data_IF_973095425341
#
_entry.id   IF_973095425341
#
_cell.length_a   1.000
_cell.length_b   1.000
_cell.length_c   1.000
_cell.angle_alpha   90.00
_cell.angle_beta   90.00
_cell.angle_gamma   90.00
#
_symmetry.space_group_name_H-M   'P 1'
#
loop_
_entity.id
_entity.type
_entity.pdbx_description
1 polymer ?
#
# COMPACT_ATOMS: atom_id res chain seq x y z
N UNK A 1 13.56 -29.12 -37.70
CA UNK A 1 12.97 -30.09 -38.81
C UNK A 1 14.03 -29.73 -39.85
N UNK A 2 13.73 -28.29 -40.28
CA UNK A 2 13.80 -27.71 -41.79
C UNK A 2 15.96 -28.62 -42.10
N UNK A 3 16.43 -27.69 -40.59
CA UNK A 3 17.50 -27.65 -41.03
C UNK A 3 18.48 -29.37 -40.84
N UNK A 4 17.42 -30.48 -40.24
CA UNK A 4 17.83 -31.87 -40.26
C UNK A 4 17.42 -32.32 -41.75
N UNK A 5 16.94 -32.05 -42.77
CA UNK A 5 16.36 -32.84 -44.12
C UNK A 5 17.78 -32.11 -44.82
N UNK A 6 18.50 -30.62 -44.45
CA UNK A 6 19.49 -30.57 -45.53
C UNK A 6 20.76 -31.54 -44.97
N UNK A 7 21.15 -31.55 -44.06
CA UNK A 7 22.07 -32.62 -43.53
C UNK A 7 22.51 -33.71 -43.90
N UNK A 8 21.22 -34.53 -43.99
CA UNK A 8 21.14 -35.99 -44.47
C UNK A 8 21.31 -36.17 -45.98
N UNK A 9 20.64 -35.02 -47.18
CA UNK A 9 20.41 -34.64 -48.41
C UNK A 9 22.24 -34.42 -49.04
N UNK A 10 22.79 -33.57 -47.91
CA UNK A 10 24.26 -33.54 -48.15
C UNK A 10 25.05 -34.62 -48.34
N UNK A 11 25.10 -35.57 -47.26
CA UNK A 11 26.00 -36.82 -47.24
C UNK A 11 25.93 -37.60 -48.17
N UNK A 12 24.45 -37.46 -49.15
CA UNK A 12 24.84 -38.60 -50.38
C UNK A 12 25.51 -38.00 -51.53
N UNK A 13 25.99 -36.84 -51.69
CA UNK A 13 26.79 -36.05 -52.94
C UNK A 13 28.42 -36.17 -52.56
N UNK A 14 29.13 -37.61 -52.58
CA UNK A 14 30.33 -37.80 -51.97
C UNK A 14 31.64 -36.19 -53.06
N UNK A 15 32.51 -35.79 -52.30
CA UNK A 15 34.19 -35.87 -52.45
C UNK A 15 33.99 -34.27 -53.05
N UNK A 16 33.19 -33.77 -53.76
CA UNK A 16 33.68 -32.50 -54.54
C UNK A 16 33.00 -31.16 -53.48
N UNK A 17 31.96 -31.35 -52.68
CA UNK A 17 31.60 -30.58 -51.80
C UNK A 17 32.68 -30.23 -50.70
N UNK A 18 33.30 -31.37 -50.05
CA UNK A 18 34.24 -31.15 -48.76
C UNK A 18 35.28 -29.79 -49.49
N UNK A 19 35.41 -30.01 -50.06
CA UNK A 19 36.60 -28.23 -50.32
C UNK A 19 36.16 -27.45 -50.41
N UNK A 20 34.88 -27.33 -50.90
CA UNK A 20 34.28 -26.07 -50.47
C UNK A 20 33.27 -26.13 -49.15
N UNK A 21 32.61 -26.76 -48.70
CA UNK A 21 32.07 -26.50 -47.38
C UNK A 21 33.39 -25.90 -46.36
N UNK A 22 34.85 -26.87 -46.77
CA UNK A 22 35.49 -26.70 -45.73
C UNK A 22 36.01 -25.13 -45.21
N UNK A 23 35.86 -24.67 -46.46
CA UNK A 23 36.85 -23.29 -46.69
C UNK A 23 35.36 -22.02 -46.57
N UNK A 24 34.25 -22.39 -46.82
CA UNK A 24 32.82 -22.05 -46.56
C UNK A 24 32.16 -21.68 -45.55
N UNK A 25 32.12 -22.90 -44.85
CA UNK A 25 31.04 -23.56 -43.64
C UNK A 25 32.04 -22.70 -42.22
N UNK A 26 33.47 -22.96 -42.51
CA UNK A 26 34.52 -22.48 -41.29
C UNK A 26 34.33 -21.31 -41.18
N UNK A 27 34.70 -20.19 -42.70
CA UNK A 27 34.96 -19.28 -42.39
C UNK A 27 33.51 -18.21 -42.27
N UNK A 28 32.37 -18.32 -42.84
CA UNK A 28 30.85 -17.86 -42.07
C UNK A 28 30.57 -18.60 -40.77
N UNK A 29 30.82 -19.68 -40.33
CA UNK A 29 30.30 -19.93 -38.91
C UNK A 29 31.41 -19.61 -37.49
N UNK A 30 32.64 -19.61 -38.17
CA UNK A 30 33.33 -18.56 -37.14
C UNK A 30 33.18 -17.12 -36.78
N UNK A 31 33.01 -16.62 -38.23
CA UNK A 31 32.30 -15.15 -37.87
C UNK A 31 31.17 -15.03 -37.55
N UNK A 32 30.26 -16.11 -37.15
CA UNK A 32 29.13 -16.01 -36.50
C UNK A 32 29.06 -15.99 -35.07
N UNK A 33 30.62 -17.36 -34.62
CA UNK A 33 30.60 -17.76 -33.35
C UNK A 33 31.70 -16.47 -32.75
N UNK A 34 32.00 -15.28 -33.62
CA UNK A 34 33.07 -14.77 -32.39
C UNK A 34 31.86 -13.29 -32.53
N UNK A 35 31.01 -12.98 -33.54
CA UNK A 35 30.22 -11.85 -33.10
C UNK A 35 28.85 -11.59 -32.05
N UNK A 36 28.76 -12.94 -31.60
CA UNK A 36 27.50 -13.33 -30.47
C UNK A 36 27.94 -12.49 -29.24
N UNK A 37 29.14 -12.57 -28.92
CA UNK A 37 29.46 -12.08 -27.24
C UNK A 37 28.93 -10.99 -26.86
N UNK A 38 29.22 -9.57 -27.95
CA UNK A 38 29.42 -8.07 -27.37
C UNK A 38 27.77 -7.22 -27.77
N UNK A 39 27.26 -8.50 -28.82
CA UNK A 39 26.02 -7.53 -28.85
C UNK A 39 24.36 -8.09 -27.89
N UNK A 40 24.48 -9.08 -27.30
CA UNK A 40 23.67 -9.28 -26.03
C UNK A 40 24.29 -8.56 -25.11
N UNK A 41 24.93 -7.71 -24.95
CA UNK A 41 25.88 -6.63 -23.48
C UNK A 41 25.14 -5.22 -23.23
N UNK A 42 24.93 -5.21 -25.02
CA UNK A 42 25.17 -3.49 -25.23
C UNK A 42 23.37 -3.23 -25.48
N UNK A 43 22.69 -3.98 -24.82
CA UNK A 43 20.80 -3.10 -24.87
C UNK A 43 20.40 -2.61 -24.25
N UNK A 44 21.05 -1.56 -24.45
CA UNK A 44 19.38 -0.49 -23.30
C UNK A 44 19.75 -0.92 -21.55
N UNK A 45 20.15 -0.23 -21.11
CA UNK A 45 20.47 0.22 -19.59
C UNK A 45 19.08 0.68 -19.01
N UNK A 46 18.11 1.03 -19.49
CA UNK A 46 17.19 2.11 -19.13
C UNK A 46 15.62 1.66 -18.90
N UNK A 47 15.38 0.60 -19.40
CA UNK A 47 14.20 -0.22 -19.13
C UNK A 47 13.76 -1.31 -17.82
N UNK A 48 14.77 -1.80 -17.28
CA UNK A 48 14.74 -2.77 -16.37
C UNK A 48 15.64 -2.85 -15.15
N UNK A 49 15.38 -1.61 -14.20
CA UNK A 49 16.39 -1.19 -13.01
C UNK A 49 15.60 -1.71 -11.61
N UNK A 50 14.02 -2.30 -11.94
CA UNK A 50 13.36 -2.63 -11.18
C UNK A 50 13.71 -4.70 -10.96
N UNK A 51 14.01 -5.25 -9.82
CA UNK A 51 14.06 -6.69 -9.06
C UNK A 51 14.66 -7.42 -10.13
N UNK A 52 15.63 -7.30 -10.05
CA UNK A 52 16.18 -9.16 -9.75
C UNK A 52 17.30 -9.45 -10.17
N UNK A 53 18.74 -8.68 -10.05
CA UNK A 53 19.87 -9.33 -10.64
C UNK A 53 19.90 -10.42 -10.73
N UNK A 54 19.50 -11.56 -9.62
CA UNK A 54 20.19 -13.17 -9.96
C UNK A 54 19.70 -13.55 -11.08
N UNK A 55 18.69 -13.22 -12.06
CA UNK A 55 18.18 -13.67 -13.42
C UNK A 55 18.88 -13.83 -14.29
N UNK A 56 19.54 -12.57 -14.42
CA UNK A 56 20.59 -11.86 -15.18
C UNK A 56 21.93 -12.67 -14.94
N UNK A 57 22.45 -13.27 -13.97
CA UNK A 57 23.51 -14.26 -13.48
C UNK A 57 23.25 -15.73 -14.16
N UNK A 58 21.92 -16.15 -13.75
CA UNK A 58 22.02 -17.36 -14.57
C UNK A 58 21.59 -17.57 -15.51
N UNK A 59 20.58 -16.62 -16.67
CA UNK A 59 21.24 -16.39 -17.77
C UNK A 59 22.06 -16.29 -18.82
N UNK A 60 22.85 -15.28 -18.10
CA UNK A 60 24.06 -15.45 -18.79
C UNK A 60 25.19 -16.92 -18.47
N UNK A 61 24.85 -17.63 -17.49
CA UNK A 61 25.78 -18.68 -16.71
C UNK A 61 25.47 -19.83 -17.78
N UNK A 62 24.06 -20.10 -18.42
CA UNK A 62 23.42 -20.77 -19.23
C UNK A 62 23.82 -20.41 -20.35
N UNK A 63 23.88 -19.57 -21.11
CA UNK A 63 24.42 -19.04 -22.61
C UNK A 63 26.00 -19.32 -22.17
N UNK A 64 26.88 -18.99 -20.94
CA UNK A 64 27.82 -19.79 -21.12
C UNK A 64 28.78 -21.02 -21.10
N UNK A 65 27.95 -21.73 -20.07
CA UNK A 65 27.38 -23.46 -20.47
C UNK A 65 27.20 -24.01 -21.72
N UNK A 66 26.66 -23.40 -22.57
CA UNK A 66 26.09 -23.66 -24.00
C UNK A 66 26.95 -23.39 -24.77
N UNK A 67 28.23 -22.42 -24.89
CA UNK A 67 28.74 -21.73 -25.70
C UNK A 67 29.95 -22.55 -25.28
N UNK A 68 30.25 -23.24 -24.05
CA UNK A 68 31.77 -24.06 -24.05
C UNK A 68 31.24 -25.63 -24.35
N UNK A 69 30.15 -25.94 -24.19
CA UNK A 69 29.40 -27.06 -24.95
C UNK A 69 29.76 -26.89 -26.12
N UNK A 70 29.68 -26.10 -26.75
CA UNK A 70 29.13 -26.16 -28.23
C UNK A 70 30.76 -26.03 -28.91
N UNK A 71 31.78 -24.99 -27.94
CA UNK A 71 33.43 -25.29 -28.20
C UNK A 71 34.11 -26.07 -28.32
N UNK A 72 33.90 -27.24 -27.28
CA UNK A 72 34.19 -28.46 -26.62
C UNK A 72 33.59 -29.51 -27.67
N UNK A 73 32.69 -29.28 -28.26
CA UNK A 73 32.48 -30.13 -29.71
C UNK A 73 32.58 -29.95 -30.58
N UNK A 74 33.21 -28.67 -30.88
CA UNK A 74 33.69 -28.26 -32.07
C UNK A 74 35.37 -29.26 -32.43
N UNK A 75 35.82 -28.49 -31.49
CA UNK A 75 37.10 -28.99 -30.72
C UNK A 75 37.46 -30.52 -30.98
N UNK A 76 36.38 -31.06 -30.33
CA UNK A 76 36.19 -32.76 -30.55
C UNK A 76 36.10 -33.06 -32.03
N UNK A 77 35.36 -32.79 -32.67
CA UNK A 77 34.62 -33.20 -33.82
C UNK A 77 36.43 -32.54 -35.03
N UNK A 78 37.21 -31.82 -34.53
CA UNK A 78 38.09 -31.52 -35.74
C UNK A 78 39.26 -32.46 -35.36
N UNK A 79 39.62 -32.67 -34.38
CA UNK A 79 40.58 -33.75 -33.74
C UNK A 79 40.32 -35.28 -33.90
N UNK A 80 38.63 -35.46 -34.15
CA UNK A 80 38.32 -36.92 -34.76
C UNK A 80 38.08 -36.76 -35.83
N UNK A 81 38.14 -36.42 -37.18
CA UNK A 81 38.42 -35.95 -38.50
C UNK A 81 39.82 -36.76 -39.02
N UNK A 82 40.33 -36.54 -38.33
CA UNK A 82 42.15 -37.03 -38.61
C UNK A 82 41.49 -39.12 -38.23
N UNK A 83 40.42 -39.26 -37.09
CA UNK A 83 40.78 -40.67 -36.96
C UNK A 83 39.55 -41.46 -37.24
N UNK A 84 38.58 -40.80 -38.18
CA UNK A 84 37.03 -41.03 -38.47
C UNK A 84 37.43 -41.97 -39.35
N UNK A 85 38.31 -42.04 -40.55
CA UNK A 85 38.35 -42.85 -41.67
C UNK A 85 38.44 -45.11 -40.90
N UNK A 86 38.75 -44.87 -38.99
CA UNK A 86 39.05 -46.11 -38.83
C UNK A 86 37.84 -46.04 -37.61
N UNK A 87 37.38 -45.53 -37.32
CA UNK A 87 35.57 -45.85 -36.23
C UNK A 87 34.83 -45.26 -36.87
N UNK A 88 34.39 -44.99 -37.85
CA UNK A 88 33.13 -44.86 -38.74
C UNK A 88 31.73 -44.35 -37.87
N UNK A 89 30.71 -45.30 -38.45
CA UNK A 89 29.24 -44.51 -38.16
C UNK A 89 29.33 -44.80 -36.25
N UNK A 90 29.87 -45.68 -35.86
CA UNK A 90 29.64 -45.83 -34.04
C UNK A 90 30.03 -44.65 -33.32
N UNK A 91 30.99 -43.91 -34.08
CA UNK A 91 31.42 -42.83 -33.11
C UNK A 91 30.42 -42.14 -33.49
N UNK A 92 29.89 -41.55 -34.66
CA UNK A 92 28.96 -40.22 -34.94
C UNK A 92 28.00 -40.61 -33.79
N UNK A 93 27.22 -41.86 -33.68
CA UNK A 93 26.14 -42.22 -33.00
C UNK A 93 26.09 -42.23 -31.45
N UNK A 94 27.92 -42.60 -30.85
CA UNK A 94 28.52 -42.19 -29.41
C UNK A 94 28.16 -40.57 -28.97
N UNK A 95 28.70 -39.80 -29.94
CA UNK A 95 29.20 -38.36 -29.72
C UNK A 95 27.43 -38.24 -30.08
N UNK A 96 26.24 -38.18 -30.92
CA UNK A 96 24.75 -37.69 -31.14
C UNK A 96 24.29 -38.25 -29.79
N UNK A 97 24.47 -39.22 -28.98
CA UNK A 97 23.97 -39.72 -28.39
C UNK A 97 24.27 -38.78 -27.02
N UNK A 98 25.77 -38.47 -26.62
CA UNK A 98 26.42 -37.89 -25.62
C UNK A 98 25.73 -36.34 -25.83
N UNK A 99 25.34 -36.10 -26.74
CA UNK A 99 24.98 -34.66 -26.97
C UNK A 99 23.14 -34.29 -26.79
N UNK A 100 22.52 -35.54 -26.85
CA UNK A 100 21.36 -35.96 -26.68
C UNK A 100 21.14 -35.35 -25.27
N UNK A 101 22.09 -36.26 -24.81
CA UNK A 101 21.81 -36.40 -23.14
C UNK A 101 22.50 -35.31 -22.05
N UNK A 102 23.61 -34.44 -22.92
CA UNK A 102 24.29 -33.22 -22.40
C UNK A 102 23.05 -32.30 -22.06
N UNK A 103 22.11 -31.83 -23.47
CA UNK A 103 21.43 -31.13 -23.27
C UNK A 103 19.82 -31.48 -22.82
N UNK A 104 19.59 -32.58 -22.66
CA UNK A 104 18.46 -33.34 -21.97
C UNK A 104 18.60 -33.12 -20.28
N UNK A 105 20.00 -32.99 -19.84
CA UNK A 105 20.55 -32.62 -18.50
C UNK A 105 20.22 -30.73 -18.02
N UNK A 106 21.10 -30.38 -19.26
CA UNK A 106 21.00 -29.14 -19.38
C UNK A 106 19.58 -28.28 -19.06
N UNK A 107 18.52 -28.65 -20.24
CA UNK A 107 17.37 -28.34 -19.80
C UNK A 107 16.70 -28.83 -18.56
N UNK A 108 16.83 -29.87 -17.97
CA UNK A 108 16.42 -30.26 -16.90
C UNK A 108 17.19 -29.69 -15.52
N UNK A 109 17.75 -28.61 -15.56
CA UNK A 109 18.69 -28.21 -14.69
C UNK A 109 18.09 -26.74 -14.68
N UNK A 110 17.90 -26.08 -15.97
CA UNK A 110 17.00 -25.09 -16.09
C UNK A 110 15.53 -24.79 -15.47
N UNK A 111 14.60 -26.39 -16.18
CA UNK A 111 13.55 -26.81 -15.42
C UNK A 111 13.70 -26.31 -13.81
N UNK A 112 14.43 -27.58 -13.27
CA UNK A 112 14.40 -27.03 -11.38
C UNK A 112 14.65 -25.86 -11.35
N UNK A 113 15.58 -24.79 -11.87
CA UNK A 113 15.85 -23.94 -11.48
C UNK A 113 14.94 -22.73 -11.52
N UNK A 114 13.99 -22.87 -12.51
CA UNK A 114 12.78 -22.16 -13.05
C UNK A 114 11.60 -22.55 -12.13
N UNK A 115 11.53 -24.17 -11.49
CA UNK A 115 10.36 -23.97 -10.65
C UNK A 115 10.88 -23.64 -8.83
N UNK A 116 12.28 -23.89 -8.53
CA UNK A 116 12.75 -23.42 -7.32
C UNK A 116 12.60 -22.04 -7.32
N UNK A 117 13.07 -20.92 -8.58
CA UNK A 117 13.09 -19.62 -8.36
C UNK A 117 11.11 -19.29 -8.01
N UNK A 118 10.17 -19.94 -8.60
CA UNK A 118 8.94 -19.69 -8.46
C UNK A 118 8.41 -19.71 -7.36
N UNK A 119 9.05 -21.13 -6.23
CA UNK A 119 8.64 -21.47 -5.07
C UNK A 119 9.35 -20.09 -4.30
N UNK A 120 10.54 -19.73 -4.59
CA UNK A 120 10.56 -18.38 -3.71
C UNK A 120 10.11 -17.10 -3.55
N UNK A 121 9.25 -17.06 -4.87
CA UNK A 121 8.74 -16.21 -5.40
C UNK A 121 7.65 -15.68 -4.79
N UNK A 122 6.81 -17.33 -4.28
CA UNK A 122 5.52 -17.72 -4.25
C UNK A 122 5.46 -17.40 -2.20
N UNK A 123 6.72 -17.94 -1.91
CA UNK A 123 7.11 -17.84 -0.61
C UNK A 123 7.39 -16.36 0.12
N UNK A 124 8.03 -15.68 -0.85
CA UNK A 124 8.27 -14.56 -0.27
C UNK A 124 6.97 -13.14 -0.62
N UNK A 125 6.14 -13.38 -1.48
CA UNK A 125 5.15 -12.29 -1.46
C UNK A 125 4.00 -12.93 -0.58
N UNK A 126 3.88 -14.00 -0.31
CA UNK A 126 3.35 -14.88 1.31
C UNK A 126 3.59 -14.37 2.29
N UNK A 127 4.66 -13.97 2.57
CA UNK A 127 5.49 -13.18 3.89
C UNK A 127 5.27 -12.13 3.65
N UNK A 128 5.03 -10.98 2.76
CA UNK A 128 5.21 -9.86 2.63
C UNK A 128 3.58 -9.47 3.07
N UNK A 129 2.75 -10.41 2.24
CA UNK A 129 1.16 -10.10 2.38
C UNK A 129 1.04 -10.85 3.42
N UNK A 130 1.19 -11.13 4.56
CA UNK A 130 0.91 -11.93 6.18
C UNK A 130 1.35 -10.28 6.79
N UNK A 131 2.63 -9.83 6.40
CA UNK A 131 3.29 -8.74 7.55
C UNK A 131 2.21 -7.71 7.02
N UNK A 132 2.16 -7.32 5.63
CA UNK A 132 1.40 -5.87 5.40
C UNK A 132 -0.24 -6.03 6.31
N UNK A 133 -0.94 -7.33 5.89
CA UNK A 133 -2.27 -7.78 6.82
C UNK A 133 -2.27 -7.50 8.48
N UNK A 134 -1.55 -7.84 8.98
CA UNK A 134 -1.14 -7.71 10.45
C UNK A 134 -1.19 -6.13 10.87
N UNK A 135 -0.02 -5.80 10.24
CA UNK A 135 0.21 -4.07 10.30
C UNK A 135 -1.10 -3.10 9.90
N UNK A 136 -1.96 -3.66 9.09
CA UNK A 136 -3.23 -2.94 8.91
C UNK A 136 -4.25 -2.92 9.84
N UNK A 137 -4.70 -4.23 10.32
CA UNK A 137 -5.12 -4.99 11.55
C UNK A 137 -4.96 -4.14 12.74
N UNK A 138 -3.70 -4.15 13.07
CA UNK A 138 -3.18 -3.78 14.52
C UNK A 138 -3.44 -2.18 14.29
N UNK A 139 -3.33 -1.53 12.85
CA UNK A 139 -3.83 0.11 12.74
C UNK A 139 -4.96 0.65 13.20
N UNK A 140 -5.84 -0.38 12.48
CA UNK A 140 -7.07 -0.44 12.69
C UNK A 140 -7.94 -0.42 14.24
N UNK A 141 -7.20 -1.58 15.19
CA UNK A 141 -7.55 -1.64 16.00
C UNK A 141 -7.69 -0.85 16.94
N UNK A 142 -5.94 -0.09 17.03
CA UNK A 142 -5.47 1.17 17.84
C UNK A 142 -6.31 1.74 17.15
N UNK A 143 -6.48 2.76 16.35
CA UNK A 143 -7.24 3.55 15.90
C UNK A 143 -9.02 3.46 16.17
N UNK A 144 -9.55 2.50 16.55
CA UNK A 144 -10.79 2.33 17.18
C UNK A 144 -11.04 3.12 18.34
N UNK A 145 -9.57 1.98 19.46
CA UNK A 145 -9.28 1.81 20.67
C UNK A 145 -9.33 3.30 21.22
N UNK A 146 -8.41 4.36 20.47
CA UNK A 146 -7.73 5.42 20.78
C UNK A 146 -9.36 6.98 20.76
N UNK A 147 -10.14 6.10 19.82
CA UNK A 147 -11.87 7.20 19.07
C UNK A 147 -12.40 6.86 20.38
N UNK A 148 -12.68 5.19 21.00
CA UNK A 148 -13.42 5.07 22.09
C UNK A 148 -12.88 6.02 23.49
N UNK A 149 -11.64 5.88 23.55
CA UNK A 149 -10.82 6.36 24.85
C UNK A 149 -11.49 8.28 24.99
N UNK A 150 -11.09 8.71 23.30
CA UNK A 150 -11.24 10.10 23.72
C UNK A 150 -12.84 10.00 23.55
N UNK A 151 -13.74 9.44 23.03
CA UNK A 151 -15.35 10.00 22.82
C UNK A 151 -16.22 9.55 24.46
N UNK A 152 -15.94 8.52 25.31
CA UNK A 152 -15.75 8.42 26.18
C UNK A 152 -16.01 9.47 27.78
N UNK A 153 -15.07 9.93 28.40
CA UNK A 153 -14.63 11.10 28.77
C UNK A 153 -15.14 12.30 28.14
N UNK A 154 -15.35 12.33 26.82
CA UNK A 154 -15.85 13.88 26.58
C UNK A 154 -17.51 13.75 26.59
N UNK A 155 -18.08 12.50 26.39
CA UNK A 155 -19.81 12.03 26.10
C UNK A 155 -19.93 12.57 27.88
N UNK A 156 -19.38 11.75 28.87
CA UNK A 156 -19.54 12.70 30.38
C UNK A 156 -19.51 13.74 31.04
N UNK A 157 -18.48 14.40 30.59
CA UNK A 157 -18.48 16.07 30.46
C UNK A 157 -19.34 16.42 30.27
N UNK A 158 -19.99 16.44 28.55
CA UNK A 158 -21.00 17.14 27.96
C UNK A 158 -22.62 16.74 28.62
N UNK A 159 -22.64 15.58 29.24
CA UNK A 159 -24.15 15.33 29.94
C UNK A 159 -23.82 15.79 31.09
N UNK A 160 -22.86 16.25 32.17
CA UNK A 160 -22.61 16.22 33.34
C UNK A 160 -22.97 17.98 33.23
N UNK A 161 -22.06 18.49 32.16
CA UNK A 161 -22.14 20.19 31.88
C UNK A 161 -23.92 20.42 31.65
N UNK A 162 -24.67 19.09 30.70
CA UNK A 162 -25.93 19.46 30.59
C UNK A 162 -27.50 19.54 31.40
N UNK A 163 -26.51 18.41 32.88
CA UNK A 163 -27.17 18.35 34.03
C UNK A 163 -27.09 19.61 34.73
N UNK A 164 -25.92 20.30 34.46
CA UNK A 164 -25.82 21.36 36.26
C UNK A 164 -26.11 22.32 35.08
N UNK A 165 -26.58 22.81 33.77
CA UNK A 165 -27.25 23.57 33.44
C UNK A 165 -28.44 23.68 33.83
N UNK A 166 -29.15 22.80 33.71
CA UNK A 166 -30.69 22.52 33.73
C UNK A 166 -31.24 22.93 35.34
N UNK A 167 -30.23 22.68 36.12
CA UNK A 167 -30.15 22.66 37.47
C UNK A 167 -30.59 24.09 37.97
N UNK A 168 -29.08 24.93 37.58
CA UNK A 168 -29.26 26.58 37.44
C UNK A 168 -30.56 26.99 36.94
N UNK A 169 -30.60 26.60 35.66
CA UNK A 169 -32.03 27.23 34.99
C UNK A 169 -33.43 26.83 36.22
N UNK A 170 -33.12 26.15 36.86
CA UNK A 170 -34.26 25.23 37.20
C UNK A 170 -34.85 25.92 38.36
N UNK A 171 -33.49 26.29 39.23
CA UNK A 171 -32.95 27.43 40.41
C UNK A 171 -33.57 28.83 40.25
N UNK A 172 -33.18 29.38 38.79
CA UNK A 172 -33.15 30.79 38.59
C UNK A 172 -35.28 31.21 38.00
N UNK A 173 -35.91 30.07 37.69
CA UNK A 173 -37.26 29.83 37.19
C UNK A 173 -37.85 29.99 38.71
N UNK A 174 -37.11 28.80 39.80
CA UNK A 174 -37.61 28.95 40.97
C UNK A 174 -37.76 30.43 41.82
N UNK A 175 -36.84 30.84 42.05
CA UNK A 175 -36.53 32.02 42.59
C UNK A 175 -36.85 33.41 41.73
N UNK A 176 -37.26 33.24 40.61
CA UNK A 176 -37.50 34.29 39.84
C UNK A 176 -39.63 34.25 40.17
N UNK A 177 -39.80 32.82 39.96
CA UNK A 177 -41.43 32.59 40.61
C UNK A 177 -41.68 32.84 42.10
N UNK A 178 -40.64 32.67 43.09
CA UNK A 178 -40.76 33.37 43.99
C UNK A 178 -40.82 35.05 44.27
N UNK A 179 -39.87 35.56 43.62
CA UNK A 179 -39.64 36.97 44.00
C UNK A 179 -41.25 37.41 43.34
N UNK A 180 -41.51 37.18 42.10
CA UNK A 180 -42.55 37.87 41.20
C UNK A 180 -44.18 37.31 42.69
N UNK A 181 -44.49 36.37 43.35
CA UNK A 181 -45.00 35.60 44.53
C UNK A 181 -45.28 36.91 45.18
N UNK A 182 -43.67 37.11 46.19
CA UNK A 182 -43.67 37.83 47.03
C UNK A 182 -44.16 39.56 46.37
N UNK A 183 -43.86 39.91 45.62
CA UNK A 183 -43.89 41.45 44.95
C UNK A 183 -45.61 41.37 44.62
N UNK A 184 -46.10 40.19 44.41
CA UNK A 184 -47.64 40.60 44.22
C UNK A 184 -48.12 39.95 45.41
N UNK A 185 -48.04 39.65 46.61
CA UNK A 185 -49.02 39.47 47.88
C UNK A 185 -48.29 41.40 48.29
N UNK A 186 -46.82 41.76 48.53
CA UNK A 186 -46.93 43.05 48.89
C UNK A 186 -47.80 43.87 48.30
N UNK A 187 -47.71 43.90 46.86
CA UNK A 187 -48.82 44.81 46.21
C UNK A 187 -50.42 44.52 47.00
N UNK A 188 -50.79 43.35 47.52
CA UNK A 188 -52.20 42.66 47.25
C UNK A 188 -52.50 43.25 48.85
N UNK A 189 -51.38 43.33 49.87
CA UNK A 189 -51.61 43.71 51.36
C UNK A 189 -52.46 45.58 51.72
N UNK A 190 -53.29 45.46 52.44
CA UNK A 190 -54.03 46.71 52.70
C UNK A 190 -53.02 47.58 53.45
N UNK A 191 -52.24 47.16 54.38
CA UNK A 191 -51.14 48.28 54.80
C UNK A 191 -50.02 48.84 54.12
N UNK A 192 -50.10 50.22 54.05
CA UNK A 192 -48.98 50.67 53.61
C UNK A 192 -47.29 50.42 53.59
N UNK A 193 -46.35 49.80 52.76
CA UNK A 193 -45.20 48.98 53.60
C UNK A 193 -44.48 49.49 52.30
N UNK A 194 -43.36 50.39 53.01
CA UNK A 194 -42.23 51.44 52.43
C UNK A 194 -40.99 50.72 53.06
N UNK A 195 -40.10 50.68 51.97
CA UNK A 195 -38.36 50.28 52.55
C UNK A 195 -37.47 51.06 52.29
N UNK A 196 -36.57 51.50 53.09
CA UNK A 196 -35.80 52.46 53.00
C UNK A 196 -34.34 52.07 52.81
N UNK A 197 -33.18 52.38 52.34
CA UNK A 197 -31.89 52.24 52.19
C UNK A 197 -31.07 52.20 53.38
N UNK A 198 -30.14 52.51 53.88
CA UNK A 198 -28.90 52.88 55.19
C UNK A 198 -29.52 54.58 54.95
N UNK A 199 -29.05 54.96 53.69
CA UNK A 199 -29.04 56.62 53.39
C UNK A 199 -30.44 57.60 53.60
N UNK A 200 -31.67 56.24 53.92
CA UNK A 200 -33.03 56.71 54.41
C UNK A 200 -33.80 57.25 52.91
N UNK A 201 -33.42 56.89 51.66
CA UNK A 201 -34.03 56.52 50.69
C UNK A 201 -35.10 55.87 50.38
N UNK A 202 -35.86 55.77 49.66
CA UNK A 202 -37.24 55.05 49.06
C UNK A 202 -36.41 54.29 48.78
N UNK A 203 -36.51 52.80 48.57
CA UNK A 203 -36.25 51.83 47.82
C UNK A 203 -37.09 51.37 47.11
N UNK A 204 -38.18 51.05 47.78
CA UNK A 204 -39.59 50.66 47.08
C UNK A 204 -40.51 50.77 48.41
N UNK A 205 -42.21 51.00 47.81
CA UNK A 205 -43.36 51.33 48.71
C UNK A 205 -44.01 50.62 47.72
N UNK A 206 -45.16 49.88 48.39
CA UNK A 206 -46.20 49.25 48.07
C UNK A 206 -47.18 50.20 47.43
N UNK A 207 -48.63 49.45 46.76
CA UNK A 207 -49.58 50.06 46.02
C UNK A 207 -50.23 51.07 47.09
N UNK A 208 -50.57 50.76 48.15
CA UNK A 208 -51.32 51.11 49.30
C UNK A 208 -50.58 52.18 49.89
N UNK A 209 -48.81 52.23 50.06
CA UNK A 209 -48.45 53.32 50.75
C UNK A 209 -47.99 54.64 49.70
N UNK A 210 -48.10 53.53 47.96
CA UNK A 210 -47.73 54.95 47.45
C UNK A 210 -49.08 55.67 47.43
N UNK A 211 -50.62 55.15 47.62
CA UNK A 211 -52.01 56.17 47.55
C UNK A 211 -51.94 56.72 48.94
N UNK A 212 -51.56 56.37 49.78
CA UNK A 212 -51.38 56.86 51.61
C UNK A 212 -50.41 58.22 51.43
N UNK A 213 -49.49 58.26 50.82
CA UNK A 213 -48.45 59.03 50.01
C UNK A 213 -48.66 60.17 48.86
N UNK A 214 -49.70 59.62 47.98
CA UNK A 214 -49.73 60.19 47.11
C UNK A 214 -50.37 61.64 47.56
N UNK A 215 -49.65 62.90 46.85
CA UNK A 215 -50.15 64.24 47.37
C UNK A 215 -51.82 64.57 47.49
N UNK A 216 -52.47 64.77 48.38
CA UNK A 216 -54.08 65.23 48.16
C UNK A 216 -54.35 65.94 47.08
N UNK A 217 -55.76 65.06 46.06
CA UNK A 217 -55.92 66.26 45.17
C UNK A 217 -56.71 67.33 45.70
N UNK A 218 -55.74 68.59 45.54
CA UNK A 218 -56.15 69.99 45.74
C UNK A 218 -57.89 69.94 45.66
N UNK A 219 -58.24 69.73 46.66
CA UNK A 219 -59.46 70.18 47.37
C UNK A 219 -59.57 72.04 47.34
N UNK A 220 -58.58 72.53 46.64
CA UNK A 220 -58.76 73.88 46.10
C UNK A 220 -59.05 74.42 44.89
N UNK A 221 -59.72 73.57 44.14
CA UNK A 221 -60.76 73.97 42.92
C UNK A 221 -61.82 73.90 42.66
N UNK A 222 -62.93 73.42 44.12
CA UNK A 222 -64.18 73.79 44.26
C UNK A 222 -64.64 75.00 44.54
N UNK A 223 -64.30 76.05 43.80
CA UNK A 223 -65.50 77.42 44.11
C UNK A 223 -66.55 77.27 44.11
N UNK A 224 -67.61 77.76 44.66
CA UNK A 224 -68.90 77.76 44.57
C UNK A 224 -69.55 78.38 43.36
N UNK A 225 -69.80 77.64 42.93
CA UNK A 225 -71.13 77.91 41.89
C UNK A 225 -72.53 77.19 41.81
#
# INVERSE_FOLDING_TARGET
AAIFGATILAAASGQQWAHWAETSFIADFSSYILLVPPILFHGRSDVLSSRSGSGRRYFALVLLAIYFAGAFWLVFIDRSYTSIAAFGPAFIWLALSWGISATAAACALVAVASILQIIIDVGTSASILSYYLASHILEAQVTASLSVFAFIPLAIVVVQRAALNRDIEQERASAMAAARLNRLVLDTISDGVVSFDHGGDVITANKSARNLLAPAPDKAAAGPT
#
